data_IF_755534449097
#
_entry.id   IF_755534449097
#
_cell.length_a   1.000
_cell.length_b   1.000
_cell.length_c   1.000
_cell.angle_alpha   90.00
_cell.angle_beta   90.00
_cell.angle_gamma   90.00
#
_symmetry.space_group_name_H-M   'P 1'
#
loop_
_entity.id
_entity.type
_entity.pdbx_description
1 polymer ?
#
# COMPACT_ATOMS: atom_id res chain seq x y z
N UNK A 1 9.84 15.98 -10.44
CA UNK A 1 8.74 16.78 -11.12
C UNK A 1 8.36 16.25 -12.60
N UNK A 2 8.45 15.72 -13.07
CA UNK A 2 7.78 14.94 -14.12
C UNK A 2 6.92 14.18 -14.43
N UNK A 3 7.67 13.27 -13.56
CA UNK A 3 6.78 11.90 -13.35
C UNK A 3 5.41 12.18 -12.54
N UNK A 4 5.26 13.26 -11.17
CA UNK A 4 4.58 13.32 -10.63
C UNK A 4 3.07 14.48 -11.62
N UNK A 5 3.89 15.10 -12.66
CA UNK A 5 3.08 15.93 -13.50
C UNK A 5 2.30 14.60 -14.16
N UNK A 6 2.99 13.92 -14.81
CA UNK A 6 2.52 13.15 -15.78
C UNK A 6 1.56 12.07 -15.19
N UNK A 7 1.90 11.51 -13.66
CA UNK A 7 0.93 10.49 -13.03
C UNK A 7 -0.32 11.17 -12.69
N UNK A 8 -0.55 12.69 -12.83
CA UNK A 8 -1.48 13.76 -11.99
C UNK A 8 -2.39 13.36 -13.18
N UNK A 9 -1.74 13.68 -14.86
CA UNK A 9 -2.42 13.77 -16.21
C UNK A 9 -3.42 12.86 -15.93
N UNK A 10 -2.33 11.44 -16.10
CA UNK A 10 -3.42 9.96 -15.85
C UNK A 10 -3.89 9.64 -15.28
N UNK A 11 -3.75 10.30 -14.39
CA UNK A 11 -5.44 9.94 -12.69
C UNK A 11 -6.33 10.87 -13.38
N UNK A 12 -6.26 11.60 -13.74
CA UNK A 12 -7.23 13.19 -13.84
C UNK A 12 -8.34 11.65 -15.32
N UNK A 13 -7.02 11.53 -16.39
CA UNK A 13 -8.21 11.11 -17.61
C UNK A 13 -8.54 9.68 -17.05
N UNK A 14 -8.19 9.16 -16.00
CA UNK A 14 -8.85 8.11 -15.56
C UNK A 14 -10.06 8.03 -14.67
N UNK A 15 -9.82 9.16 -13.56
CA UNK A 15 -11.32 9.87 -13.31
C UNK A 15 -12.08 10.16 -14.09
N UNK A 16 -11.73 10.94 -15.29
CA UNK A 16 -12.91 11.04 -16.23
C UNK A 16 -13.57 10.16 -16.55
N UNK A 17 -12.78 9.36 -17.24
CA UNK A 17 -13.28 8.04 -17.95
C UNK A 17 -13.87 7.18 -16.90
N UNK A 18 -13.65 6.64 -15.50
CA UNK A 18 -14.63 5.97 -14.49
C UNK A 18 -15.76 7.16 -14.23
N UNK A 19 -16.21 8.04 -14.58
CA UNK A 19 -17.13 9.13 -14.22
C UNK A 19 -18.03 8.84 -15.33
N UNK A 20 -17.34 8.83 -16.39
CA UNK A 20 -18.27 8.75 -17.73
C UNK A 20 -19.25 7.03 -17.75
N UNK A 21 -17.84 6.64 -17.41
CA UNK A 21 -18.71 4.62 -18.26
C UNK A 21 -19.25 4.16 -16.96
N UNK A 22 -18.51 4.37 -15.58
CA UNK A 22 -19.74 4.14 -14.66
C UNK A 22 -20.79 4.70 -13.38
N UNK A 23 -20.34 6.35 -13.78
CA UNK A 23 -21.52 7.11 -12.96
C UNK A 23 -21.98 7.48 -14.33
N UNK A 24 -22.03 7.43 -15.36
CA UNK A 24 -22.89 8.05 -16.54
C UNK A 24 -22.59 9.76 -16.74
N UNK A 25 -21.31 10.11 -16.28
CA UNK A 25 -21.07 11.62 -16.50
C UNK A 25 -21.18 11.61 -17.99
N UNK A 26 -20.60 13.21 -18.10
CA UNK A 26 -20.80 13.87 -19.51
C UNK A 26 -19.25 14.64 -19.52
N UNK A 27 -18.27 14.58 -20.20
CA UNK A 27 -17.40 15.43 -20.24
C UNK A 27 -18.05 16.40 -21.62
N UNK A 28 -17.74 17.91 -21.14
CA UNK A 28 -18.08 18.71 -21.82
C UNK A 28 -16.83 20.04 -21.83
N UNK A 29 -16.87 20.19 -23.58
CA UNK A 29 -15.77 21.74 -23.49
C UNK A 29 -16.36 22.99 -23.50
N UNK A 30 -15.61 23.77 -22.18
CA UNK A 30 -15.91 25.19 -22.27
C UNK A 30 -14.55 25.86 -22.96
N UNK A 31 -15.52 27.02 -23.44
CA UNK A 31 -14.46 28.07 -24.49
C UNK A 31 -13.71 28.92 -23.12
N UNK A 32 -12.42 28.81 -23.36
CA UNK A 32 -11.30 29.77 -22.60
C UNK A 32 -11.90 31.13 -22.72
N UNK A 33 -12.16 31.93 -21.78
CA UNK A 33 -12.56 33.45 -21.97
C UNK A 33 -11.23 33.98 -22.66
N UNK A 34 -11.43 35.04 -24.03
CA UNK A 34 -10.21 35.48 -24.46
C UNK A 34 -9.12 34.48 -25.89
N UNK A 35 -10.15 33.61 -25.77
CA UNK A 35 -9.47 32.09 -26.89
C UNK A 35 -10.65 32.00 -27.77
N UNK A 36 -10.16 31.42 -28.98
CA UNK A 36 -10.95 31.52 -29.99
C UNK A 36 -11.12 29.70 -30.26
N UNK A 37 -10.07 29.34 -29.90
CA UNK A 37 -9.73 27.78 -30.27
C UNK A 37 -9.44 26.90 -28.96
N UNK A 38 -9.49 27.73 -28.07
CA UNK A 38 -8.79 26.97 -27.01
C UNK A 38 -10.21 26.82 -25.97
N UNK A 39 -10.55 25.75 -25.60
CA UNK A 39 -11.40 25.02 -24.63
C UNK A 39 -11.11 23.94 -23.35
N UNK A 40 -11.46 24.05 -22.22
CA UNK A 40 -11.05 23.53 -21.26
C UNK A 40 -12.68 22.34 -21.52
N UNK A 41 -11.83 21.06 -21.19
CA UNK A 41 -12.03 19.96 -20.61
C UNK A 41 -12.68 20.08 -19.30
N UNK A 42 -14.02 19.48 -18.82
CA UNK A 42 -14.46 19.37 -17.67
C UNK A 42 -15.83 18.33 -17.62
N UNK A 43 -16.05 17.46 -16.58
CA UNK A 43 -17.46 16.93 -16.06
C UNK A 43 -18.46 17.56 -16.19
N UNK A 44 -19.54 17.64 -16.83
CA UNK A 44 -20.63 18.58 -16.58
C UNK A 44 -21.19 18.65 -15.63
N UNK A 45 -21.33 17.50 -14.83
CA UNK A 45 -21.31 17.11 -13.26
C UNK A 45 -20.41 16.90 -12.22
N UNK A 46 -19.66 17.75 -11.53
CA UNK A 46 -18.86 17.50 -10.50
C UNK A 46 -18.78 16.38 -9.50
N UNK A 47 -19.63 16.44 -9.02
CA UNK A 47 -20.13 15.22 -8.37
C UNK A 47 -19.65 13.49 -8.79
N UNK A 48 -20.19 13.62 -10.37
CA UNK A 48 -19.92 12.07 -10.84
C UNK A 48 -18.42 11.56 -11.03
N UNK A 49 -17.47 13.13 -10.91
CA UNK A 49 -16.50 13.15 -10.81
C UNK A 49 -15.64 12.84 -9.39
N UNK A 50 -16.43 13.39 -8.21
CA UNK A 50 -15.88 13.14 -6.69
C UNK A 50 -16.08 11.72 -6.37
N UNK A 51 -17.35 11.14 -7.14
CA UNK A 51 -17.43 9.55 -7.16
C UNK A 51 -16.73 8.84 -7.51
N UNK A 52 -16.50 8.96 -9.26
CA UNK A 52 -15.34 8.15 -9.51
C UNK A 52 -13.72 8.34 -8.71
N UNK A 53 -13.70 9.73 -8.32
CA UNK A 53 -12.23 9.59 -7.90
C UNK A 53 -12.15 9.04 -6.42
N UNK A 54 -13.18 8.87 -5.57
CA UNK A 54 -13.35 8.06 -4.37
C UNK A 54 -13.23 6.59 -4.67
N UNK A 55 -13.97 5.90 -5.68
CA UNK A 55 -13.78 4.88 -6.44
C UNK A 55 -12.63 4.42 -6.34
N UNK A 56 -11.49 5.24 -7.75
CA UNK A 56 -10.38 5.06 -7.80
C UNK A 56 -9.40 4.92 -5.91
N UNK A 57 -9.45 5.57 -5.66
CA UNK A 57 -9.19 5.82 -4.28
C UNK A 57 -9.00 4.71 -3.39
N UNK A 58 -9.94 4.03 -3.58
CA UNK A 58 -10.19 2.51 -3.10
C UNK A 58 -9.95 1.76 -3.61
N UNK A 59 -9.55 1.35 -4.51
CA UNK A 59 -9.40 0.12 -5.58
C UNK A 59 -7.75 0.57 -5.51
N UNK A 60 -7.29 1.77 -5.20
CA UNK A 60 -5.87 1.99 -5.49
C UNK A 60 -4.98 1.62 -3.83
N UNK A 61 -6.60 1.75 -2.73
CA UNK A 61 -5.80 1.19 -1.35
C UNK A 61 -5.56 -0.33 -1.40
N UNK A 62 -6.53 -0.67 -2.10
CA UNK A 62 -6.43 -2.05 -2.36
C UNK A 62 -5.44 -2.89 -2.71
N UNK A 63 -4.97 -2.41 -4.17
CA UNK A 63 -3.77 -2.60 -5.04
C UNK A 63 -2.75 -2.67 -4.11
N UNK A 64 -2.63 -0.99 -2.90
CA UNK A 64 -1.17 -0.89 -2.86
C UNK A 64 -0.86 -2.06 -1.61
N UNK A 65 -2.16 -2.82 -0.88
CA UNK A 65 -2.20 -3.55 0.35
C UNK A 65 -1.70 -5.01 -0.85
N UNK A 66 -2.63 -5.21 -1.73
CA UNK A 66 -1.99 -6.68 -2.70
C UNK A 66 -0.58 -6.46 -3.12
N UNK A 67 0.00 -5.16 -3.38
CA UNK A 67 1.37 -5.27 -3.98
C UNK A 67 2.34 -5.59 -2.61
N UNK A 68 1.70 -5.06 -1.27
CA UNK A 68 2.74 -5.00 -0.69
C UNK A 68 2.74 -6.57 0.40
N UNK A 69 1.19 -7.43 0.13
CA UNK A 69 1.63 -8.76 0.41
C UNK A 69 2.11 -9.58 -0.24
N UNK A 70 2.49 -8.83 -1.64
CA UNK A 70 3.52 -9.70 -2.97
C UNK A 70 4.91 -9.44 -2.31
N UNK A 71 5.01 -8.04 -2.32
CA UNK A 71 6.45 -8.44 -1.58
C UNK A 71 6.77 -9.02 -0.30
N UNK A 72 6.08 -8.55 0.86
CA UNK A 72 6.24 -10.54 1.71
C UNK A 72 6.48 -11.39 1.15
N UNK A 73 4.97 -12.27 0.37
CA UNK A 73 5.19 -13.15 -0.28
C UNK A 73 6.52 -13.26 -0.87
N UNK A 74 7.54 -13.08 -1.87
CA UNK A 74 9.07 -12.51 -2.45
C UNK A 74 10.11 -12.61 -1.15
N UNK A 75 10.10 -12.40 -0.16
CA UNK A 75 10.75 -12.38 1.56
C UNK A 75 11.11 -10.68 1.45
N UNK A 76 10.62 -9.27 0.95
CA UNK A 76 11.05 -8.12 1.03
C UNK A 76 10.56 -8.10 2.75
N UNK A 77 11.37 -7.19 3.42
CA UNK A 77 10.70 -6.51 4.93
C UNK A 77 9.88 -5.70 4.81
N UNK A 78 9.29 -5.49 5.92
CA UNK A 78 7.82 -4.25 6.19
C UNK A 78 8.97 -3.04 6.27
N UNK A 79 10.30 -3.03 6.77
CA UNK A 79 10.93 -1.72 6.52
C UNK A 79 11.36 -1.38 4.85
N UNK A 80 11.55 -2.21 4.31
CA UNK A 80 11.91 -2.33 2.47
C UNK A 80 10.61 -2.14 1.87
N UNK A 81 9.33 -2.45 2.57
CA UNK A 81 7.71 -1.59 1.97
C UNK A 81 7.80 -0.55 2.92
N UNK A 82 7.44 0.24 4.08
CA UNK A 82 7.81 1.28 4.16
C UNK A 82 8.56 2.21 2.80
N UNK A 83 9.85 1.91 3.37
CA UNK A 83 10.79 2.60 2.05
C UNK A 83 10.20 3.12 0.63
N UNK A 84 9.64 2.27 0.13
CA UNK A 84 8.74 1.76 -1.04
C UNK A 84 7.53 2.84 -1.07
N UNK A 85 6.94 3.05 -0.14
CA UNK A 85 5.28 3.77 0.17
C UNK A 85 6.21 5.28 0.82
N UNK A 86 7.26 5.97 0.97
CA UNK A 86 7.68 7.16 1.20
C UNK A 86 7.20 6.47 2.89
N UNK A 87 7.31 5.98 3.38
CA UNK A 87 7.52 6.21 4.87
C UNK A 87 8.69 6.62 5.47
N UNK A 88 8.87 7.90 6.17
CA UNK A 88 10.00 8.01 6.75
C UNK A 88 11.09 7.47 7.82
N UNK A 89 12.26 7.07 7.35
CA UNK A 89 13.29 6.53 7.99
C UNK A 89 13.10 6.68 9.28
N UNK A 90 13.27 5.43 10.41
CA UNK A 90 13.10 5.63 11.70
C UNK A 90 12.97 3.97 12.33
N UNK A 91 13.15 3.64 13.34
CA UNK A 91 13.26 2.52 14.12
C UNK A 91 11.62 2.25 14.24
N UNK A 92 10.34 2.79 14.06
CA UNK A 92 9.06 2.36 13.87
C UNK A 92 8.70 2.50 12.33
N UNK A 93 9.16 2.24 11.65
CA UNK A 93 9.25 2.39 10.06
C UNK A 93 8.38 1.08 9.51
N UNK A 94 9.09 0.05 9.90
CA UNK A 94 8.37 -1.61 10.01
C UNK A 94 6.49 -1.00 10.05
N UNK A 95 6.81 -1.12 11.77
CA UNK A 95 5.58 -0.81 12.64
C UNK A 95 4.51 0.01 11.89
N UNK A 96 4.87 1.36 11.36
CA UNK A 96 3.91 1.90 10.84
C UNK A 96 3.88 1.72 9.69
N UNK A 97 4.37 1.08 8.87
CA UNK A 97 4.19 0.50 7.88
C UNK A 97 3.21 -0.68 7.97
N UNK A 98 3.37 -1.50 8.57
CA UNK A 98 2.30 -2.62 8.85
C UNK A 98 0.97 -2.09 9.15
N UNK A 99 0.88 -1.68 10.37
CA UNK A 99 -0.04 -0.65 10.94
C UNK A 99 -0.75 -0.17 9.50
N UNK A 100 0.14 0.51 8.72
CA UNK A 100 -1.15 1.52 7.32
C UNK A 100 -1.46 0.15 6.75
N UNK A 101 -0.88 -1.08 6.29
CA UNK A 101 -1.06 -1.69 5.64
C UNK A 101 -2.40 -2.32 6.03
N UNK A 102 -2.51 -3.08 6.67
CA UNK A 102 -3.49 -3.67 7.98
C UNK A 102 -4.86 -2.73 7.97
N UNK A 103 -4.71 -1.79 8.90
CA UNK A 103 -5.90 -0.93 9.28
C UNK A 103 -6.07 0.14 8.06
N UNK A 104 -5.49 -0.07 6.61
CA UNK A 104 -5.62 0.52 5.30
C UNK A 104 -5.71 2.58 5.39
N UNK A 105 -5.18 2.57 6.92
CA UNK A 105 -5.32 4.38 6.80
C UNK A 105 -3.36 4.35 6.98
N UNK A 106 -3.02 5.54 5.85
CA UNK A 106 -1.65 5.73 6.10
C UNK A 106 -1.32 6.84 7.02
N UNK A 107 0.01 7.07 7.70
CA UNK A 107 0.18 7.50 8.59
C UNK A 107 -0.34 9.18 8.81
N UNK A 108 -0.40 9.56 9.63
CA UNK A 108 -1.30 10.68 10.08
C UNK A 108 -0.20 11.55 11.01
N UNK A 109 0.04 13.09 10.81
CA UNK A 109 0.88 13.90 11.77
C UNK A 109 0.67 13.95 13.14
N UNK A 110 -0.57 13.34 13.39
CA UNK A 110 -1.63 13.27 14.99
C UNK A 110 -2.03 12.48 15.50
N UNK A 111 -1.99 10.80 15.40
CA UNK A 111 -2.09 10.07 15.74
C UNK A 111 -1.61 9.59 17.34
N UNK A 112 -2.35 10.01 18.31
CA UNK A 112 -2.07 9.66 19.55
C UNK A 112 -2.29 7.74 19.46
N UNK A 113 -1.60 7.48 19.44
CA UNK A 113 -1.54 5.54 18.93
C UNK A 113 -2.13 4.79 20.51
N UNK A 114 -2.38 5.65 21.37
CA UNK A 114 -2.84 4.72 22.65
C UNK A 114 -4.60 4.05 22.99
N UNK A 115 -5.12 4.12 21.79
CA UNK A 115 -7.09 3.81 21.83
C UNK A 115 -7.00 2.95 20.13
N UNK A 116 -5.89 2.62 19.47
CA UNK A 116 -6.21 1.17 18.54
C UNK A 116 -6.16 0.45 19.17
N UNK A 117 -7.47 -0.57 18.52
CA UNK A 117 -7.12 -1.98 18.83
C UNK A 117 -5.81 -2.34 18.18
N UNK A 118 -5.36 -3.59 18.88
CA UNK A 118 -3.92 -3.82 18.34
C UNK A 118 -4.73 -4.48 16.49
N UNK A 119 -3.42 -3.81 15.84
CA UNK A 119 -4.14 -3.77 14.14
C UNK A 119 -4.34 -5.54 14.15
N UNK A 120 -4.87 -6.34 13.19
CA UNK A 120 -5.10 -7.35 12.90
C UNK A 120 -3.84 -7.82 11.89
N UNK A 121 -3.98 -9.37 11.74
CA UNK A 121 -2.35 -10.08 11.15
C UNK A 121 -2.72 -9.43 9.49
N UNK A 122 -2.29 -9.30 9.14
CA UNK A 122 -1.94 -9.61 7.72
C UNK A 122 -1.43 -11.43 7.15
N UNK A 123 -2.29 -11.09 6.01
CA UNK A 123 -2.23 -13.18 5.07
C UNK A 123 -1.74 -12.50 3.49
N UNK A 124 -0.67 -13.37 3.65
CA UNK A 124 -0.04 -13.36 2.25
C UNK A 124 0.54 -14.82 1.81
N UNK A 125 1.02 -14.67 0.61
CA UNK A 125 0.91 -16.45 -0.12
C UNK A 125 2.89 -16.63 -0.32
N UNK A 126 3.72 -17.10 0.30
CA UNK A 126 5.29 -17.36 0.48
C UNK A 126 4.98 -17.54 -1.15
N UNK A 127 6.34 -17.19 -1.76
CA UNK A 127 6.72 -17.45 -3.33
C UNK A 127 7.56 -18.62 -2.92
N UNK A 128 8.36 -19.19 -1.63
CA UNK A 128 9.32 -19.98 -1.79
C UNK A 128 7.95 -21.86 -1.33
N UNK A 129 7.40 -21.44 -0.63
CA UNK A 129 6.96 -22.79 -0.05
C UNK A 129 4.86 -22.86 -0.88
N UNK A 130 4.52 -21.75 -1.38
CA UNK A 130 3.30 -21.53 -1.97
C UNK A 130 2.00 -21.24 -0.67
N UNK A 131 2.90 -21.49 0.74
CA UNK A 131 1.54 -21.62 1.98
C UNK A 131 1.13 -20.07 2.15
N UNK A 132 -0.23 -20.44 2.34
CA UNK A 132 -0.58 -19.16 3.25
C UNK A 132 -0.19 -18.73 4.65
N UNK A 133 0.43 -17.22 4.64
CA UNK A 133 1.65 -17.10 5.72
C UNK A 133 0.27 -16.01 6.44
N UNK A 134 0.29 -16.17 7.97
CA UNK A 134 -0.02 -15.37 8.71
C UNK A 134 1.37 -14.55 9.28
N UNK A 135 0.54 -13.42 9.27
CA UNK A 135 2.00 -12.08 10.00
C UNK A 135 1.56 -11.28 11.20
N UNK A 136 1.69 -11.53 11.83
CA UNK A 136 1.31 -10.51 13.08
C UNK A 136 2.37 -9.13 13.53
N UNK A 137 2.99 -8.99 11.80
CA UNK A 137 3.82 -7.77 12.35
C UNK A 137 5.03 -7.45 13.21
N UNK A 138 5.95 -6.34 12.85
CA UNK A 138 7.31 -6.46 13.06
C UNK A 138 7.30 -6.16 14.58
N UNK A 139 6.62 -6.78 15.74
CA UNK A 139 6.49 -6.30 17.09
C UNK A 139 7.53 -7.25 17.88
N UNK A 140 7.19 -8.33 17.41
CA UNK A 140 8.25 -9.24 17.60
C UNK A 140 9.61 -9.57 16.85
N UNK A 141 10.46 -9.67 17.72
CA UNK A 141 12.19 -9.40 17.24
C UNK A 141 12.10 -10.82 15.97
N UNK A 142 11.87 -12.04 16.34
CA UNK A 142 12.01 -12.92 15.65
C UNK A 142 10.73 -13.43 15.31
N UNK A 143 11.38 -13.59 13.60
CA UNK A 143 10.28 -13.92 12.35
C UNK A 143 9.58 -15.40 12.89
N UNK A 144 10.03 -16.20 13.33
CA UNK A 144 9.59 -17.55 13.74
C UNK A 144 8.31 -17.23 14.46
N UNK A 145 8.16 -16.17 15.69
CA UNK A 145 7.04 -15.79 16.86
C UNK A 145 6.10 -14.87 15.94
N UNK A 146 6.36 -14.32 14.22
CA UNK A 146 5.86 -13.18 13.91
C UNK A 146 5.16 -14.08 12.36
N UNK A 147 5.55 -14.88 12.21
CA UNK A 147 5.20 -15.75 10.73
C UNK A 147 4.85 -17.07 10.99
N UNK A 148 3.56 -17.13 10.80
CA UNK A 148 3.12 -18.42 10.91
C UNK A 148 2.32 -19.26 9.16
N UNK A 149 2.73 -20.79 9.22
CA UNK A 149 1.45 -21.23 7.45
C UNK A 149 2.61 -21.25 6.92
N UNK A 150 3.96 -21.32 7.69
CA UNK A 150 4.87 -21.65 5.88
C UNK A 150 4.90 -23.38 6.46
N UNK A 151 5.70 -24.09 5.10
CA UNK A 151 6.05 -25.50 4.95
C UNK A 151 7.73 -25.15 6.04
N UNK A 152 7.46 -26.36 6.33
CA UNK A 152 8.11 -27.07 7.50
C UNK A 152 10.27 -26.60 7.26
N UNK A 153 9.85 -26.96 5.59
CA UNK A 153 11.31 -26.60 4.88
C UNK A 153 11.25 -25.44 4.08
N UNK A 154 10.59 -24.41 4.31
CA UNK A 154 10.50 -23.18 3.60
C UNK A 154 11.65 -22.68 3.51
N UNK A 155 12.61 -22.59 2.75
CA UNK A 155 13.63 -21.81 1.99
C UNK A 155 14.05 -20.80 2.58
N UNK A 156 13.01 -19.88 1.88
CA UNK A 156 12.48 -18.33 2.75
C UNK A 156 13.01 -18.17 4.08
N UNK A 157 11.62 -19.10 5.14
CA UNK A 157 11.74 -18.76 6.05
C UNK A 157 12.94 -18.81 7.01
N UNK A 158 13.56 -20.18 6.74
CA UNK A 158 14.66 -20.56 7.47
C UNK A 158 15.56 -19.66 7.31
N UNK A 159 15.90 -18.74 6.23
CA UNK A 159 16.61 -18.06 6.17
C UNK A 159 16.01 -16.52 6.17
N UNK A 160 15.49 -16.36 6.90
CA UNK A 160 15.04 -14.91 7.60
C UNK A 160 15.49 -15.40 9.10
N UNK A 161 15.09 -16.40 9.40
CA UNK A 161 15.22 -17.03 11.01
C UNK A 161 17.15 -16.83 11.02
N UNK A 162 17.59 -17.13 9.72
CA UNK A 162 18.86 -17.48 10.47
C UNK A 162 19.46 -16.07 10.45
N UNK A 163 19.00 -15.49 9.38
CA UNK A 163 19.81 -13.64 9.37
C UNK A 163 18.90 -12.85 10.54
N UNK A 164 18.20 -13.27 11.37
CA UNK A 164 17.72 -12.93 12.19
C UNK A 164 18.49 -13.56 13.57
N UNK A 165 19.12 -14.16 13.67
CA UNK A 165 19.90 -15.52 14.16
C UNK A 165 21.32 -14.14 14.68
N UNK A 166 21.70 -14.33 13.54
CA UNK A 166 23.24 -13.72 12.96
C UNK A 166 22.99 -12.54 13.96
N UNK A 167 22.15 -11.76 13.51
CA UNK A 167 21.91 -10.23 14.07
C UNK A 167 21.59 -10.19 15.38
N UNK A 168 21.38 -10.93 15.91
CA UNK A 168 20.84 -10.81 17.65
C UNK A 168 21.98 -11.34 18.77
N UNK A 169 23.01 -11.88 17.81
CA UNK A 169 24.27 -12.49 18.53
C UNK A 169 23.61 -13.94 19.52
N UNK A 170 22.99 -14.88 18.74
CA UNK A 170 22.52 -16.15 19.23
C UNK A 170 23.59 -17.29 19.57
N UNK A 171 24.60 -16.86 20.67
CA UNK A 171 25.90 -18.21 20.88
C UNK A 171 24.52 -18.86 21.52
N UNK A 172 24.72 -20.43 20.98
CA UNK A 172 23.70 -21.40 21.71
C UNK A 172 24.38 -21.68 23.06
N UNK A 173 22.71 -21.81 23.55
CA UNK A 173 22.70 -22.16 25.02
C UNK A 173 22.48 -23.69 24.81
#
# INVERSE_FOLDING_TARGET
>A
MAARREARSRIRQLTEHVAETIFGGAVVEVPIPGFTVFADRRLADPMTGLRAAELLRRVLAAEVDEYARACRGVGRTWDEVGEALGVPAGQDRPVVTFEWIVDGRPPGPDEDILLAAPPSASWWRCTSCHQPVRDSGPYDADPDDSEDGHAEDCARHRSDIAAFRARVGWESR
#
